data_IF_859910981602
#
_entry.id   IF_859910981602
#
_cell.length_a   1.000
_cell.length_b   1.000
_cell.length_c   1.000
_cell.angle_alpha   90.00
_cell.angle_beta   90.00
_cell.angle_gamma   90.00
#
_symmetry.space_group_name_H-M   'P 1'
#
loop_
_entity.id
_entity.type
_entity.pdbx_description
1 polymer ?
#
# COMPACT_ATOMS: atom_id res chain seq x y z
N UNK A 1 -23.05 -8.97 14.43
CA UNK A 1 -23.26 -7.53 14.35
C UNK A 1 -24.43 -7.29 13.56
N UNK A 2 -25.21 -5.83 14.10
CA UNK A 2 -25.99 -5.13 14.02
C UNK A 2 -25.98 -4.85 12.56
N UNK A 3 -24.94 -3.96 12.34
CA UNK A 3 -24.72 -3.16 10.79
C UNK A 3 -25.26 -2.08 11.01
N UNK A 4 -25.50 -1.13 12.14
CA UNK A 4 -26.19 -0.14 12.32
C UNK A 4 -24.84 0.70 12.57
N UNK A 5 -24.96 1.70 12.53
CA UNK A 5 -23.70 2.94 11.76
C UNK A 5 -24.39 4.00 11.17
N UNK A 6 -23.51 5.04 11.13
CA UNK A 6 -24.12 6.52 10.78
C UNK A 6 -23.34 7.08 9.75
N UNK A 7 -22.86 6.12 8.57
CA UNK A 7 -22.54 5.71 6.57
C UNK A 7 -23.19 5.90 6.34
N UNK A 8 -23.54 7.08 4.98
CA UNK A 8 -23.98 6.79 3.75
C UNK A 8 -25.06 5.83 3.43
N UNK A 9 -24.66 4.53 3.47
CA UNK A 9 -25.01 3.31 3.36
C UNK A 9 -25.77 2.41 5.08
N UNK A 10 -26.13 1.99 4.39
CA UNK A 10 -26.82 0.48 5.68
C UNK A 10 -27.32 -0.97 4.63
N UNK A 11 -26.26 -1.93 5.86
CA UNK A 11 -26.31 -3.04 5.38
C UNK A 11 -28.03 -3.80 4.89
N UNK A 12 -28.15 -4.11 3.97
CA UNK A 12 -28.94 -5.08 3.55
C UNK A 12 -29.18 -6.32 3.75
N UNK A 13 -28.34 -6.81 2.71
CA UNK A 13 -27.63 -8.43 3.04
C UNK A 13 -25.78 -8.41 3.65
N UNK A 14 -26.09 -9.42 3.80
CA UNK A 14 -24.46 -9.81 4.32
C UNK A 14 -23.62 -10.29 3.79
N UNK A 15 -22.62 -10.44 2.91
CA UNK A 15 -22.63 -12.04 2.35
C UNK A 15 -21.13 -11.97 2.10
N UNK A 16 -19.87 -11.98 2.93
CA UNK A 16 -19.18 -12.00 2.76
C UNK A 16 -17.73 -12.76 1.88
N UNK A 17 -18.81 -14.07 1.65
CA UNK A 17 -17.98 -14.82 0.47
C UNK A 17 -18.58 -15.00 -0.46
N UNK A 18 -20.16 -13.93 -0.98
CA UNK A 18 -20.89 -13.88 -2.03
C UNK A 18 -20.51 -12.47 -2.40
N UNK A 19 -21.95 -12.10 -2.24
CA UNK A 19 -22.65 -10.11 -2.51
C UNK A 19 -23.11 -9.77 -1.53
N UNK A 20 -22.24 -8.84 -0.71
CA UNK A 20 -23.03 -8.07 0.21
C UNK A 20 -23.62 -6.62 -0.15
N UNK A 21 -25.01 -6.49 -0.21
CA UNK A 21 -26.08 -5.48 -0.25
C UNK A 21 -25.92 -4.52 0.80
N UNK A 22 -25.75 -3.02 0.23
CA UNK A 22 -25.87 -1.99 1.15
C UNK A 22 -27.03 -1.21 0.13
N UNK A 23 -27.45 -0.41 0.91
CA UNK A 23 -28.83 0.51 0.18
C UNK A 23 -28.37 1.65 1.09
N UNK A 24 -28.75 2.81 0.49
CA UNK A 24 -29.01 4.43 0.46
C UNK A 24 -29.38 4.46 1.97
N UNK A 25 -28.54 5.39 3.11
CA UNK A 25 -29.08 5.71 4.04
C UNK A 25 -29.92 7.31 3.79
N UNK A 26 -31.03 7.50 3.89
CA UNK A 26 -31.75 8.88 3.49
C UNK A 26 -31.59 9.76 4.58
N UNK A 27 -31.07 9.15 5.96
CA UNK A 27 -31.05 10.15 6.86
C UNK A 27 -29.62 10.26 7.21
N UNK A 28 -28.71 10.47 6.07
CA UNK A 28 -26.94 10.20 7.20
C UNK A 28 -27.50 11.91 6.10
N UNK A 29 -26.20 12.41 7.70
CA UNK A 29 -25.82 13.59 8.05
C UNK A 29 -25.05 14.93 7.12
N UNK A 30 -24.92 14.37 5.56
CA UNK A 30 -24.55 14.98 4.47
C UNK A 30 -25.11 14.74 3.46
N UNK A 31 -26.72 14.48 3.84
CA UNK A 31 -27.38 14.15 2.77
C UNK A 31 -27.22 12.83 1.96
N UNK A 32 -28.51 12.43 0.94
CA UNK A 32 -28.67 10.85 0.94
C UNK A 32 -27.50 10.78 -0.22
N UNK A 33 -27.10 9.98 -0.68
CA UNK A 33 -25.81 9.41 -1.80
C UNK A 33 -26.75 9.22 -2.95
N UNK A 34 -25.69 9.72 -3.88
CA UNK A 34 -26.18 9.59 -5.03
C UNK A 34 -26.90 8.22 -5.95
N UNK A 35 -26.55 7.03 -5.39
CA UNK A 35 -26.93 5.94 -5.74
C UNK A 35 -27.55 5.09 -4.74
N UNK A 36 -28.47 4.41 -5.09
CA UNK A 36 -29.77 3.33 -4.61
C UNK A 36 -29.31 2.45 -3.72
N UNK A 37 -28.00 1.60 -4.30
CA UNK A 37 -27.86 0.77 -3.54
C UNK A 37 -26.30 0.24 -4.05
N UNK A 38 -25.16 -0.26 -3.37
CA UNK A 38 -23.96 -0.71 -3.51
C UNK A 38 -23.77 -2.23 -3.46
N UNK A 39 -23.08 -3.16 -4.56
CA UNK A 39 -23.21 -4.93 -4.29
C UNK A 39 -21.91 -4.83 -4.44
N UNK A 40 -21.69 -5.31 -3.42
CA UNK A 40 -20.28 -6.00 -3.23
C UNK A 40 -19.69 -6.58 -2.95
N UNK A 41 -19.04 -7.20 -4.39
CA UNK A 41 -18.80 -8.53 -4.45
C UNK A 41 -18.16 -9.34 -4.39
N UNK A 42 -17.53 -10.59 -3.70
CA UNK A 42 -15.72 -11.00 -3.17
C UNK A 42 -15.70 -11.57 -4.55
N UNK A 43 -14.24 -10.88 -5.23
CA UNK A 43 -13.45 -11.56 -5.63
C UNK A 43 -12.17 -11.95 -5.37
N UNK A 44 -11.91 -12.69 -4.90
CA UNK A 44 -10.43 -13.13 -4.67
C UNK A 44 -8.91 -12.78 -4.76
N UNK A 45 -9.19 -13.34 -6.07
CA UNK A 45 -7.85 -13.19 -7.38
C UNK A 45 -7.96 -12.03 -7.93
N UNK A 46 -7.10 -11.21 -7.90
CA UNK A 46 -6.70 -9.71 -8.39
C UNK A 46 -7.02 -9.55 -10.31
N UNK A 47 -6.51 -11.06 -11.04
CA UNK A 47 -6.71 -10.85 -12.21
C UNK A 47 -8.23 -10.75 -12.91
N UNK A 48 -8.91 -11.52 -11.86
CA UNK A 48 -10.17 -11.90 -11.95
C UNK A 48 -11.33 -10.40 -11.80
N UNK A 49 -10.55 -9.97 -10.90
CA UNK A 49 -11.30 -8.17 -10.25
C UNK A 49 -10.93 -7.43 -11.57
N UNK A 50 -9.35 -7.77 -12.02
CA UNK A 50 -9.19 -6.72 -13.38
C UNK A 50 -10.17 -7.22 -14.98
N UNK A 51 -10.45 -8.28 -14.75
CA UNK A 51 -10.84 -8.93 -15.90
C UNK A 51 -12.57 -8.25 -15.95
N UNK A 52 -13.10 -8.38 -14.51
CA UNK A 52 -14.44 -8.11 -14.17
C UNK A 52 -15.23 -6.41 -14.37
N UNK A 53 -13.42 -5.82 -14.34
CA UNK A 53 -13.54 -4.53 -14.11
C UNK A 53 -14.22 -4.23 -15.71
N UNK A 54 -12.83 -4.84 -16.30
CA UNK A 54 -12.68 -4.85 -18.17
C UNK A 54 -13.95 -5.19 -18.94
N UNK A 55 -14.48 -5.83 -18.05
CA UNK A 55 -15.65 -6.55 -18.87
C UNK A 55 -17.20 -6.06 -18.44
N UNK A 56 -17.36 -5.15 -17.44
CA UNK A 56 -18.61 -4.50 -16.96
C UNK A 56 -19.33 -5.34 -16.41
N UNK A 57 -18.18 -6.05 -15.35
CA UNK A 57 -19.59 -6.96 -14.67
C UNK A 57 -19.43 -6.38 -13.21
N UNK A 58 -18.13 -5.35 -13.27
CA UNK A 58 -18.18 -4.42 -11.80
C UNK A 58 -17.96 -2.93 -12.27
N UNK A 59 -18.62 -2.16 -11.85
CA UNK A 59 -18.39 -0.83 -11.87
C UNK A 59 -17.10 -0.25 -11.12
N UNK A 60 -16.56 -0.20 -10.41
CA UNK A 60 -15.72 0.05 -9.31
C UNK A 60 -14.67 -1.03 -8.95
N UNK A 61 -13.48 -0.93 -9.02
CA UNK A 61 -12.40 -1.95 -8.13
C UNK A 61 -11.31 -1.06 -7.35
N UNK A 62 -11.92 -0.82 -6.36
CA UNK A 62 -10.81 -0.31 -4.96
C UNK A 62 -9.57 -0.55 -5.40
N UNK A 63 -8.85 -1.85 -5.30
CA UNK A 63 -7.64 -1.67 -5.40
C UNK A 63 -7.12 -2.19 -6.97
N UNK A 64 -6.51 -1.41 -7.57
CA UNK A 64 -5.45 -1.71 -8.93
C UNK A 64 -4.18 -2.35 -8.68
N UNK A 65 -3.52 -3.58 -8.67
CA UNK A 65 -1.80 -3.19 -8.70
C UNK A 65 -1.09 -2.10 -10.02
N UNK A 66 -0.09 -2.00 -9.19
CA UNK A 66 -0.12 -0.79 -10.20
C UNK A 66 0.90 -0.91 -11.25
N UNK A 67 1.30 -2.15 -11.57
CA UNK A 67 1.89 -2.84 -12.84
C UNK A 67 0.25 -3.00 -13.76
N UNK A 68 -0.18 -3.02 -13.28
CA UNK A 68 -1.50 -2.70 -14.06
C UNK A 68 -2.40 -1.47 -14.64
N UNK A 69 -2.15 -0.74 -13.52
CA UNK A 69 -2.56 0.72 -13.89
C UNK A 69 -2.74 1.47 -15.28
N UNK A 70 -1.39 1.20 -16.16
CA UNK A 70 -1.00 1.51 -17.55
C UNK A 70 -2.80 0.63 -18.34
N UNK A 71 -2.95 -0.17 -17.96
CA UNK A 71 -4.00 -0.74 -18.65
C UNK A 71 -5.33 -0.09 -18.66
N UNK A 72 -5.86 0.62 -17.50
CA UNK A 72 -7.08 1.86 -17.33
C UNK A 72 -6.45 2.86 -17.76
N UNK A 73 -5.26 3.46 -17.59
CA UNK A 73 -4.74 4.76 -17.91
C UNK A 73 -4.82 4.81 -19.41
N UNK A 74 -4.34 4.26 -20.20
CA UNK A 74 -4.64 4.16 -21.70
C UNK A 74 -6.23 3.83 -22.47
N UNK A 75 -7.40 3.57 -21.50
CA UNK A 75 -8.37 3.55 -22.13
C UNK A 75 -9.51 4.53 -20.90
N UNK A 76 -9.98 5.20 -22.09
CA UNK A 76 -10.51 6.20 -22.14
C UNK A 76 -12.34 6.15 -21.36
N UNK A 77 -12.56 4.80 -20.79
CA UNK A 77 -13.74 4.47 -20.27
C UNK A 77 -13.55 4.45 -19.38
N UNK A 78 -12.33 4.19 -18.66
CA UNK A 78 -12.06 4.26 -16.79
C UNK A 78 -11.38 5.39 -16.26
N UNK A 79 -11.54 5.61 -15.41
CA UNK A 79 -10.64 6.79 -14.56
C UNK A 79 -10.10 6.03 -13.38
N UNK A 80 -8.84 6.38 -13.58
CA UNK A 80 -8.06 5.71 -12.55
C UNK A 80 -7.48 7.23 -11.44
N UNK A 81 -8.18 6.97 -10.00
CA UNK A 81 -7.70 7.81 -9.11
C UNK A 81 -6.33 7.27 -7.82
N UNK A 82 -5.64 7.66 -8.13
CA UNK A 82 -4.32 7.26 -6.95
C UNK A 82 -4.87 8.40 -5.75
N UNK A 83 -5.09 7.35 -4.46
CA UNK A 83 -5.56 8.39 -3.34
C UNK A 83 -4.45 8.42 -2.06
N UNK A 84 -3.43 9.33 -1.92
CA UNK A 84 -2.41 9.20 -0.99
C UNK A 84 -2.90 8.94 0.23
N UNK A 85 -2.39 7.47 1.00
CA UNK A 85 -3.13 6.79 2.17
C UNK A 85 -1.76 6.80 2.91
N UNK A 86 -1.97 6.79 4.73
CA UNK A 86 -1.39 6.63 5.45
C UNK A 86 0.14 5.05 5.19
N UNK A 87 -0.72 4.32 4.22
CA UNK A 87 0.09 2.88 4.37
C UNK A 87 1.35 3.15 3.84
N UNK A 88 1.85 2.58 4.49
CA UNK A 88 3.81 2.78 4.09
C UNK A 88 4.02 0.92 3.87
N UNK A 89 5.23 0.49 2.72
CA UNK A 89 6.00 -0.69 2.53
C UNK A 89 7.30 -0.06 3.21
N UNK A 90 8.06 -1.01 3.56
CA UNK A 90 8.87 -1.30 4.13
C UNK A 90 9.84 -2.22 4.81
N UNK A 91 11.10 -2.62 4.65
CA UNK A 91 11.85 -3.46 5.18
C UNK A 91 12.42 -3.67 6.77
N UNK A 92 11.71 -4.26 7.40
CA UNK A 92 11.52 -4.49 8.98
C UNK A 92 12.89 -5.31 9.25
N UNK A 93 13.87 -4.94 10.39
CA UNK A 93 14.95 -5.24 10.71
C UNK A 93 14.50 -5.60 12.01
N UNK A 94 14.81 -6.90 12.44
CA UNK A 94 15.18 -7.62 13.92
C UNK A 94 16.06 -7.20 14.47
N UNK A 95 16.06 -6.16 15.53
CA UNK A 95 17.26 -5.27 16.31
C UNK A 95 17.27 -6.37 17.37
N UNK A 96 16.73 -7.46 17.79
CA UNK A 96 17.41 -8.27 18.61
C UNK A 96 18.27 -9.37 18.49
N UNK A 97 18.80 -9.79 16.95
CA UNK A 97 19.25 -10.40 16.41
C UNK A 97 20.55 -9.71 15.25
N UNK A 98 21.42 -10.48 15.34
CA UNK A 98 22.92 -10.38 14.28
C UNK A 98 22.00 -10.58 13.02
N UNK A 99 22.27 -9.89 11.95
CA UNK A 99 23.16 -9.07 12.38
C UNK A 99 22.75 -7.70 12.33
N UNK A 100 21.43 -7.42 12.46
CA UNK A 100 20.86 -6.16 12.72
C UNK A 100 20.56 -5.63 14.36
N UNK A 101 21.27 -6.15 15.22
CA UNK A 101 21.79 -5.53 16.42
C UNK A 101 22.43 -4.35 16.45
N UNK A 102 23.04 -4.56 15.47
CA UNK A 102 24.26 -3.52 15.72
C UNK A 102 23.94 -2.17 14.73
N UNK A 103 23.27 -1.41 15.24
CA UNK A 103 23.32 -0.08 14.67
C UNK A 103 23.86 0.62 13.19
N UNK A 104 25.19 0.36 12.97
CA UNK A 104 26.04 0.39 12.23
C UNK A 104 25.44 -0.36 10.87
N UNK A 105 25.33 -1.63 10.93
CA UNK A 105 24.16 -2.26 9.80
C UNK A 105 23.58 -1.82 9.31
N UNK A 106 22.62 -1.29 10.58
CA UNK A 106 20.97 -1.02 10.25
C UNK A 106 21.04 0.13 9.30
N UNK A 107 22.18 1.28 9.67
CA UNK A 107 22.53 2.42 9.12
C UNK A 107 23.26 2.46 7.64
N UNK A 108 24.14 1.14 7.29
CA UNK A 108 24.72 1.38 6.34
C UNK A 108 23.30 0.69 5.51
N UNK A 109 21.98 -0.75 5.50
CA UNK A 109 21.46 -0.80 4.97
C UNK A 109 20.50 0.20 4.33
N UNK A 110 20.21 1.39 5.31
CA UNK A 110 19.46 2.84 5.10
C UNK A 110 19.48 2.85 3.79
N UNK A 111 21.62 3.74 3.75
CA UNK A 111 22.33 4.31 2.80
C UNK A 111 22.24 3.50 1.74
N UNK A 112 22.42 2.43 1.61
CA UNK A 112 22.35 1.63 0.25
C UNK A 112 21.29 1.98 -0.28
N UNK A 113 19.63 1.95 -0.32
CA UNK A 113 18.57 2.15 -0.72
C UNK A 113 18.43 3.16 -1.45
N UNK A 114 18.14 3.12 -2.88
CA UNK A 114 18.02 4.02 -3.99
C UNK A 114 16.16 4.27 -3.70
N UNK A 115 16.00 4.78 -3.00
CA UNK A 115 14.26 4.89 -2.57
C UNK A 115 13.34 5.56 -3.49
N UNK A 116 14.25 6.05 -4.65
CA UNK A 116 13.03 6.54 -5.31
C UNK A 116 13.37 5.47 -6.77
N UNK A 117 14.07 4.92 -7.25
CA UNK A 117 14.62 3.55 -7.82
C UNK A 117 12.85 2.99 -7.28
N UNK A 118 13.06 2.59 -5.76
CA UNK A 118 11.84 1.65 -5.77
C UNK A 118 10.57 1.51 -5.76
N UNK A 119 10.39 3.34 -5.55
CA UNK A 119 9.21 3.68 -5.70
C UNK A 119 9.01 3.43 -7.63
N UNK A 120 9.75 3.95 -8.40
CA UNK A 120 9.31 3.72 -9.52
C UNK A 120 9.42 2.17 -10.42
N UNK A 121 10.47 1.55 -9.38
CA UNK A 121 10.28 0.17 -10.00
C UNK A 121 8.97 -0.84 -9.42
N UNK A 122 8.41 -0.92 -7.89
CA UNK A 122 8.17 -1.24 -7.65
C UNK A 122 6.22 -0.73 -7.35
N UNK A 123 6.05 0.46 -7.48
CA UNK A 123 5.25 1.36 -7.30
C UNK A 123 4.58 2.06 -8.74
N UNK A 124 5.31 2.05 -9.70
CA UNK A 124 5.39 2.52 -11.35
C UNK A 124 4.81 4.39 -10.76
N UNK A 125 5.84 4.45 -9.71
CA UNK A 125 6.17 6.00 -9.51
C UNK A 125 4.75 6.65 -8.92
N UNK A 126 3.88 6.31 -8.30
CA UNK A 126 2.39 6.06 -7.80
C UNK A 126 2.39 6.08 -6.20
N UNK A 127 4.03 6.03 -5.35
CA UNK A 127 4.04 6.25 -4.24
C UNK A 127 5.03 7.82 -3.91
N UNK A 128 5.30 8.31 -2.55
CA UNK A 128 6.10 9.46 -1.98
C UNK A 128 7.34 8.41 -1.17
N UNK A 129 8.34 8.97 -1.22
CA UNK A 129 9.40 8.80 -0.64
C UNK A 129 9.08 9.25 0.85
N UNK A 130 9.13 7.87 2.06
CA UNK A 130 9.11 7.99 3.02
C UNK A 130 10.14 8.51 4.10
N UNK A 131 11.42 8.17 3.43
CA UNK A 131 12.38 8.36 4.72
C UNK A 131 12.55 7.24 5.65
N UNK A 132 12.06 6.43 5.72
CA UNK A 132 12.07 5.18 6.98
C UNK A 132 10.94 5.31 8.02
N UNK A 133 10.44 6.78 7.94
CA UNK A 133 9.36 7.01 8.82
C UNK A 133 8.05 6.96 8.16
N UNK A 134 6.79 5.96 9.12
CA UNK A 134 5.53 5.86 8.96
C UNK A 134 4.69 6.89 8.69
N UNK A 135 5.35 7.79 9.24
CA UNK A 135 4.45 9.57 8.84
C UNK A 135 4.48 10.17 7.56
N UNK A 136 3.46 9.90 7.44
CA UNK A 136 3.07 10.04 5.28
C UNK A 136 3.88 11.97 4.92
N UNK A 137 4.48 11.75 4.13
CA UNK A 137 5.63 13.27 3.44
C UNK A 137 4.29 14.51 3.52
N UNK A 138 3.02 14.73 3.83
CA UNK A 138 1.94 15.30 3.63
C UNK A 138 1.79 15.85 5.23
N UNK A 139 2.02 15.28 6.06
CA UNK A 139 1.36 14.83 7.50
C UNK A 139 2.01 16.49 8.12
N UNK A 140 1.50 17.09 8.40
CA UNK A 140 1.56 18.61 8.75
C UNK A 140 2.95 18.34 10.62
N UNK A 141 2.58 17.22 11.40
CA UNK A 141 3.54 17.19 12.10
C UNK A 141 4.19 16.02 11.99
N UNK A 142 4.99 16.05 10.44
CA UNK A 142 6.10 15.19 10.22
C UNK A 142 7.08 15.68 10.01
N UNK A 143 8.63 15.28 10.82
CA UNK A 143 9.87 15.98 10.84
C UNK A 143 10.12 16.04 9.17
N UNK A 144 10.43 17.17 8.90
CA UNK A 144 11.54 17.13 7.93
C UNK A 144 12.57 16.07 7.56
N UNK A 145 12.65 15.13 6.93
CA UNK A 145 14.28 14.51 7.59
C UNK A 145 14.26 14.21 5.72
N UNK A 146 15.91 14.42 5.62
CA UNK A 146 16.81 13.83 4.25
C UNK A 146 17.38 11.99 4.08
N UNK A 147 17.14 11.70 3.41
CA UNK A 147 17.66 9.68 3.36
C UNK A 147 18.22 9.69 2.08
N UNK A 148 19.08 10.31 1.61
CA UNK A 148 19.80 9.87 0.75
C UNK A 148 20.78 8.96 0.74
N UNK A 149 20.86 7.96 -0.79
CA UNK A 149 21.88 7.34 -1.05
C UNK A 149 23.37 7.65 -1.03
N UNK A 150 23.70 6.23 -0.06
CA UNK A 150 25.57 6.62 -0.26
C UNK A 150 26.49 5.61 0.41
N UNK A 151 26.58 4.65 -0.88
CA UNK A 151 27.01 3.26 -1.15
C UNK A 151 28.33 3.25 -0.19
N UNK A 152 29.08 4.36 -0.25
CA UNK A 152 30.54 4.68 0.07
C UNK A 152 30.43 4.20 1.65
N UNK A 153 29.75 5.54 1.97
CA UNK A 153 29.36 5.32 3.51
C UNK A 153 29.29 4.24 4.13
N UNK A 154 27.86 3.16 3.64
CA UNK A 154 27.46 2.20 3.75
C UNK A 154 28.64 1.49 3.95
N UNK A 155 29.35 0.86 2.60
CA UNK A 155 30.67 0.26 3.12
C UNK A 155 31.45 0.02 4.14
N UNK A 156 31.61 1.58 4.17
CA UNK A 156 32.64 2.11 5.37
C UNK A 156 31.80 1.30 6.99
N UNK A 157 30.47 1.79 6.97
CA UNK A 157 29.95 1.11 8.02
C UNK A 157 30.01 -0.28 8.16
N UNK A 158 29.66 -0.92 6.80
CA UNK A 158 29.72 -2.39 6.77
C UNK A 158 30.90 -3.19 7.90
N UNK A 159 32.02 -2.15 7.14
CA UNK A 159 34.03 -2.62 7.77
C UNK A 159 33.86 -2.64 9.04
N UNK A 160 33.39 -1.73 9.19
CA UNK A 160 33.54 -0.73 11.11
C UNK A 160 32.56 -2.00 11.87
N UNK A 161 31.90 -2.54 11.15
CA UNK A 161 31.14 -3.87 12.01
C UNK A 161 31.11 -5.34 11.79
N UNK A 162 32.60 -5.34 11.35
CA UNK A 162 32.85 -6.18 11.51
C UNK A 162 32.54 -6.79 9.79
N UNK A 163 32.14 -6.78 8.77
CA UNK A 163 31.59 -7.64 7.91
C UNK A 163 32.18 -6.51 6.59
N UNK A 164 33.29 -6.49 6.08
CA UNK A 164 34.44 -5.84 5.16
C UNK A 164 34.22 -6.39 3.72
N UNK A 165 33.40 -7.55 3.43
CA UNK A 165 33.18 -8.43 2.24
C UNK A 165 31.55 -8.76 2.05
N UNK A 166 30.41 -8.11 3.01
CA UNK A 166 29.10 -8.06 2.76
C UNK A 166 28.67 -8.89 3.63
N UNK A 167 27.32 -9.08 3.66
CA UNK A 167 26.33 -10.06 4.72
C UNK A 167 25.86 -10.34 3.62
N UNK A 168 25.56 -12.00 4.39
CA UNK A 168 24.45 -12.61 3.65
C UNK A 168 23.22 -13.01 4.26
N UNK A 169 21.84 -12.37 3.59
CA UNK A 169 21.14 -12.27 4.47
C UNK A 169 19.75 -13.06 3.88
N UNK A 170 18.97 -13.25 4.55
CA UNK A 170 17.65 -14.40 3.94
C UNK A 170 16.72 -13.09 4.02
N UNK A 171 15.86 -12.86 3.31
CA UNK A 171 14.32 -11.70 3.11
C UNK A 171 13.53 -12.78 3.09
N UNK A 172 12.65 -12.50 3.96
CA UNK A 172 11.21 -13.09 3.60
C UNK A 172 10.33 -12.09 3.46
N UNK A 173 9.39 -12.15 2.06
CA UNK A 173 8.84 -11.04 1.46
C UNK A 173 7.61 -12.22 1.97
N UNK A 174 6.65 -10.63 2.79
CA UNK A 174 5.02 -10.86 2.86
C UNK A 174 4.46 -10.66 1.47
N UNK A 175 3.32 -11.51 1.16
CA UNK A 175 2.24 -11.02 0.16
C UNK A 175 1.31 -10.59 0.77
N UNK A 176 1.67 -9.31 1.24
CA UNK A 176 0.67 -7.87 1.38
C UNK A 176 -0.20 -7.40 0.51
N UNK A 177 -1.00 -8.35 0.29
CA UNK A 177 -2.52 -8.30 -0.51
C UNK A 177 -3.56 -7.76 0.40
N UNK A 178 -3.93 -6.96 0.76
CA UNK A 178 -4.94 -6.77 1.56
C UNK A 178 -5.83 -6.98 1.44
N UNK A 179 -5.98 -8.39 2.36
CA UNK A 179 -7.38 -8.98 2.40
C UNK A 179 -7.31 -8.65 4.01
N UNK A 180 -8.73 -7.54 3.48
CA UNK A 180 -9.25 -7.41 4.51
C UNK A 180 -10.20 -8.59 5.07
N UNK A 181 -10.18 -8.52 6.51
CA UNK A 181 -11.42 -9.51 7.25
C UNK A 181 -12.43 -9.15 7.22
#
# INVERSE_FOLDING_TARGET
QTGVGTGPFMVDKFDPEGTTILKANPDYWEGAPGVAEVHVIAIPDAQARIQALLTGQIDMNRYVPFNQKKIFDSNSKFTTTVIPTGNWRGVVMRTDTAPFDNPKVRKAFRLAVDRQELVDLVMGGAATVSCDTPVMPSDQYRLQMDCPQNISKAKNLLREAGYPNGIELTVYPATLEPTWP
#
